data_IF_349922554200
#
_entry.id   IF_349922554200
#
_cell.length_a   1.000
_cell.length_b   1.000
_cell.length_c   1.000
_cell.angle_alpha   90.00
_cell.angle_beta   90.00
_cell.angle_gamma   90.00
#
_symmetry.space_group_name_H-M   'P 1'
#
loop_
_entity.id
_entity.type
_entity.pdbx_description
1 polymer ?
#
# COMPACT_ATOMS: atom_id res chain seq x y z
N UNK A 1 12.91 -14.02 13.59
CA UNK A 1 11.98 -14.05 12.82
C UNK A 1 10.75 -13.17 13.01
N UNK A 2 10.47 -12.20 12.56
CA UNK A 2 9.41 -10.47 13.31
C UNK A 2 8.72 -11.49 11.86
N UNK A 3 7.29 -10.98 12.04
CA UNK A 3 6.18 -10.99 10.87
C UNK A 3 5.74 -9.65 11.32
N UNK A 4 5.76 -8.54 10.27
CA UNK A 4 4.89 -7.27 10.50
C UNK A 4 3.28 -8.01 9.10
N UNK A 5 2.37 -6.95 9.19
CA UNK A 5 1.37 -7.17 8.56
C UNK A 5 1.40 -5.62 8.29
N UNK A 6 1.45 -5.22 6.74
CA UNK A 6 0.49 -3.85 6.49
C UNK A 6 -0.67 -3.78 6.10
N UNK A 7 -1.30 -3.52 6.90
CA UNK A 7 -2.57 -3.04 5.65
C UNK A 7 -2.97 -1.45 5.92
N UNK A 8 -3.71 -1.30 4.70
CA UNK A 8 -3.74 0.28 4.27
C UNK A 8 -5.22 0.41 3.84
N UNK A 9 -5.93 2.36 4.10
CA UNK A 9 -7.08 2.39 2.99
C UNK A 9 -7.72 1.93 3.43
N UNK A 10 -8.76 1.73 4.67
CA UNK A 10 -9.61 1.12 5.43
C UNK A 10 -11.14 1.75 4.56
N UNK A 11 -10.79 3.21 4.83
CA UNK A 11 -11.77 3.99 4.17
C UNK A 11 -13.38 4.06 4.51
N UNK A 12 -13.52 4.16 6.02
CA UNK A 12 -14.22 3.39 6.60
C UNK A 12 -16.12 4.42 7.00
N UNK A 13 -16.47 4.15 6.50
CA UNK A 13 -17.88 4.93 6.14
C UNK A 13 -19.35 4.66 7.38
N UNK A 14 -19.99 5.29 7.46
CA UNK A 14 -21.39 5.48 8.20
C UNK A 14 -21.94 4.03 7.48
N UNK A 15 -22.32 2.89 8.56
CA UNK A 15 -23.80 2.21 8.02
C UNK A 15 -23.52 1.15 6.97
N UNK A 16 -22.77 1.28 6.01
CA UNK A 16 -22.49 0.59 4.71
C UNK A 16 -21.57 0.07 4.20
N UNK A 17 -20.50 -0.58 4.80
CA UNK A 17 -19.39 -1.09 4.08
C UNK A 17 -17.89 -0.71 4.66
N UNK A 18 -17.35 -1.67 4.84
CA UNK A 18 -15.97 -0.62 5.79
C UNK A 18 -15.62 -2.03 6.60
N UNK A 19 -16.14 -1.43 8.15
CA UNK A 19 -15.68 -2.35 9.53
C UNK A 19 -16.20 -3.80 9.60
N UNK A 20 -17.71 -4.05 8.84
CA UNK A 20 -18.01 -5.49 8.46
C UNK A 20 -16.89 -6.79 8.28
N UNK A 21 -16.41 -6.23 6.45
CA UNK A 21 -15.31 -6.59 5.99
C UNK A 21 -14.09 -7.12 6.99
N UNK A 22 -13.91 -5.12 7.47
CA UNK A 22 -12.45 -5.52 8.10
C UNK A 22 -12.49 -6.19 8.73
N UNK A 23 -13.38 -6.36 9.86
CA UNK A 23 -13.41 -7.38 11.15
C UNK A 23 -13.12 -8.47 10.76
N UNK A 24 -13.77 -8.99 9.21
CA UNK A 24 -12.91 -10.89 8.78
C UNK A 24 -11.50 -10.48 8.60
N UNK A 25 -11.68 -9.40 7.96
CA UNK A 25 -9.52 -9.32 7.65
C UNK A 25 -8.86 -9.24 8.53
N UNK A 26 -9.16 -8.30 10.15
CA UNK A 26 -8.88 -8.94 10.72
C UNK A 26 -8.24 -10.31 11.48
N UNK A 27 -9.55 -11.10 11.33
CA UNK A 27 -9.39 -12.49 11.95
C UNK A 27 -8.50 -13.41 10.96
N UNK A 28 -7.96 -13.06 9.76
CA UNK A 28 -7.17 -13.51 8.84
C UNK A 28 -5.89 -12.78 9.16
N UNK A 29 -5.52 -11.56 9.01
CA UNK A 29 -4.46 -10.85 9.76
C UNK A 29 -3.97 -11.23 10.88
N UNK A 30 -5.01 -11.83 11.79
CA UNK A 30 -4.62 -12.55 13.49
C UNK A 30 -4.16 -14.00 12.84
N UNK A 31 -4.83 -14.84 11.89
CA UNK A 31 -4.43 -16.33 11.72
C UNK A 31 -2.44 -16.22 11.41
N UNK A 32 -2.51 -14.90 10.65
CA UNK A 32 -0.70 -14.94 10.26
C UNK A 32 -0.08 -14.79 11.01
N UNK A 33 -0.83 -14.34 12.79
CA UNK A 33 0.30 -14.47 14.08
C UNK A 33 1.32 -13.80 14.16
N UNK A 34 0.90 -12.43 13.25
CA UNK A 34 1.87 -11.01 13.33
C UNK A 34 2.38 -10.39 14.28
N UNK A 35 3.83 -9.95 14.45
CA UNK A 35 4.50 -9.38 15.95
C UNK A 35 4.11 -8.35 15.56
N UNK A 36 3.79 -7.25 14.58
CA UNK A 36 3.34 -6.36 14.61
C UNK A 36 2.07 -6.02 13.56
N UNK A 37 1.14 -5.37 13.92
CA UNK A 37 0.11 -4.68 12.58
C UNK A 37 0.50 -2.92 12.35
N UNK A 38 0.75 -3.21 11.33
CA UNK A 38 0.89 -1.93 10.71
C UNK A 38 -0.02 -1.26 10.18
N UNK A 39 -1.28 -0.45 10.39
CA UNK A 39 -2.77 0.48 9.81
C UNK A 39 -1.79 1.64 9.00
N UNK A 40 -1.94 1.56 7.99
CA UNK A 40 -1.10 2.39 6.77
C UNK A 40 -1.99 3.69 6.19
N UNK A 41 -2.92 4.35 7.33
CA UNK A 41 -3.51 5.62 6.95
C UNK A 41 -4.75 5.70 6.51
N UNK A 42 -5.71 6.37 5.85
CA UNK A 42 -6.77 6.65 5.29
C UNK A 42 -7.78 5.52 6.31
N UNK A 43 -7.68 5.97 7.19
CA UNK A 43 -9.15 5.19 8.16
C UNK A 43 -10.66 5.99 7.63
N UNK A 44 -10.30 7.00 7.51
CA UNK A 44 -11.36 8.08 7.35
C UNK A 44 -11.93 8.67 8.93
N UNK A 45 -11.58 9.15 9.27
CA UNK A 45 -11.49 9.69 10.55
C UNK A 45 -12.79 10.87 10.72
N UNK A 46 -13.37 11.29 9.56
CA UNK A 46 -14.09 12.27 8.79
C UNK A 46 -15.60 11.62 9.52
N UNK A 47 -15.82 10.51 9.48
CA UNK A 47 -17.01 9.54 9.80
C UNK A 47 -17.61 9.58 11.81
N UNK A 48 -18.54 9.77 11.64
CA UNK A 48 -18.80 9.31 13.23
C UNK A 48 -18.52 8.24 13.85
N UNK A 49 -17.57 8.01 14.75
CA UNK A 49 -17.42 6.26 15.56
C UNK A 49 -16.59 6.01 14.54
N UNK A 50 -16.29 5.93 13.68
CA UNK A 50 -15.04 5.37 12.97
C UNK A 50 -13.83 5.09 13.49
N UNK A 51 -13.55 6.62 13.68
CA UNK A 51 -12.21 6.52 15.10
C UNK A 51 -12.07 5.48 16.14
N UNK A 52 -13.57 5.60 17.26
CA UNK A 52 -13.90 4.79 18.23
C UNK A 52 -13.70 3.60 17.98
N UNK A 53 -14.77 2.73 16.83
CA UNK A 53 -14.76 1.00 16.32
C UNK A 53 -13.33 0.45 16.02
N UNK A 54 -12.68 1.32 15.07
CA UNK A 54 -11.21 0.96 14.73
C UNK A 54 -10.51 0.96 16.15
N UNK A 55 -10.11 1.94 16.93
CA UNK A 55 -9.88 1.74 18.53
C UNK A 55 -9.87 0.63 19.07
N UNK A 56 -11.22 0.59 19.23
CA UNK A 56 -11.57 -1.15 19.90
C UNK A 56 -11.38 -2.30 19.11
N UNK A 57 -11.69 -2.42 17.87
CA UNK A 57 -11.09 -3.74 17.04
C UNK A 57 -9.50 -3.87 17.54
N UNK A 58 -8.67 -2.92 17.35
CA UNK A 58 -7.29 -2.79 17.21
C UNK A 58 -7.16 -3.24 19.29
N UNK A 59 -7.78 -2.66 20.05
CA UNK A 59 -7.57 -3.07 21.43
C UNK A 59 -7.67 -4.16 21.89
N UNK A 60 -8.37 -4.90 20.66
CA UNK A 60 -8.96 -6.69 21.26
C UNK A 60 -7.97 -7.39 20.61
N UNK A 61 -7.19 -6.83 19.22
CA UNK A 61 -6.22 -7.72 18.92
C UNK A 61 -4.94 -8.10 19.73
N UNK A 62 -4.90 -9.65 19.39
CA UNK A 62 -4.02 -10.24 20.61
C UNK A 62 -2.47 -9.75 19.98
N UNK A 63 -2.40 -8.63 19.35
CA UNK A 63 -0.49 -8.24 19.18
C UNK A 63 -0.61 -6.92 19.11
N UNK A 64 0.65 -6.01 18.93
CA UNK A 64 0.76 -4.80 19.28
C UNK A 64 0.51 -4.13 17.49
N UNK A 65 -0.33 -2.75 17.46
CA UNK A 65 0.00 -1.91 16.49
C UNK A 65 0.15 -0.65 16.41
N UNK A 66 0.27 -0.47 15.07
CA UNK A 66 0.58 0.91 15.17
C UNK A 66 -0.12 1.46 14.09
N UNK A 67 -0.63 2.90 13.86
CA UNK A 67 -1.18 3.46 13.14
C UNK A 67 -0.04 4.46 12.01
N UNK A 68 -0.37 4.73 10.95
CA UNK A 68 -0.09 5.66 10.21
C UNK A 68 -0.63 7.19 9.94
N UNK A 69 -0.75 7.88 9.81
CA UNK A 69 -1.73 8.94 9.85
C UNK A 69 -2.10 9.40 8.09
N UNK A 70 -3.17 8.94 7.60
CA UNK A 70 -3.45 9.21 5.84
C UNK A 70 -4.14 10.53 5.67
N UNK A 71 -4.14 11.22 4.69
CA UNK A 71 -4.72 12.29 4.22
C UNK A 71 -6.09 12.56 4.48
N UNK A 72 -6.98 11.24 4.36
CA UNK A 72 -8.28 11.59 5.17
C UNK A 72 -8.66 11.48 6.66
N UNK A 73 -7.61 11.12 7.68
CA UNK A 73 -7.36 11.02 9.06
C UNK A 73 -7.43 12.38 9.66
N UNK A 74 -7.72 13.02 8.98
CA UNK A 74 -7.61 14.75 9.52
C UNK A 74 -9.04 15.16 10.04
N UNK A 75 -9.03 16.17 11.17
CA UNK A 75 -9.93 16.63 12.07
C UNK A 75 -10.78 17.67 11.01
N UNK A 76 -12.34 17.40 10.67
CA UNK A 76 -13.21 18.14 9.78
C UNK A 76 -12.80 19.57 9.62
N UNK A 77 -12.90 20.02 10.45
CA UNK A 77 -12.62 21.65 10.76
C UNK A 77 -11.98 22.10 12.05
N UNK A 78 -11.13 23.08 11.93
CA UNK A 78 -10.56 23.94 12.97
C UNK A 78 -11.97 24.66 13.98
N UNK A 79 -13.14 23.81 14.18
CA UNK A 79 -13.96 24.69 14.77
C UNK A 79 -14.83 23.46 15.43
N UNK A 80 -14.79 22.35 15.23
CA UNK A 80 -15.63 21.22 16.28
C UNK A 80 -15.11 21.21 17.41
N UNK A 81 -13.92 22.19 17.78
CA UNK A 81 -13.60 22.28 19.25
C UNK A 81 -13.42 23.73 19.39
N UNK A 82 -13.43 24.12 20.75
CA UNK A 82 -12.49 25.59 20.98
C UNK A 82 -11.13 25.61 20.91
N UNK A 83 -10.52 26.06 20.40
CA UNK A 83 -8.62 26.63 20.32
C UNK A 83 -8.36 26.48 21.67
N UNK A 84 -7.24 26.19 22.68
CA UNK A 84 -6.55 25.93 23.60
C UNK A 84 -5.07 27.27 23.25
N UNK A 85 -4.85 28.16 23.95
CA UNK A 85 -3.45 28.70 23.89
C UNK A 85 -2.21 27.96 23.24
N UNK A 86 -2.46 27.06 23.42
CA UNK A 86 -1.06 26.50 22.98
C UNK A 86 -1.36 25.31 21.80
N UNK A 87 -2.49 25.79 20.74
CA UNK A 87 -2.77 24.26 19.88
C UNK A 87 -2.12 25.81 18.44
N UNK A 88 -1.04 25.22 17.77
CA UNK A 88 -0.68 25.72 16.37
C UNK A 88 -1.48 25.60 15.62
N UNK A 89 -2.08 26.24 14.28
CA UNK A 89 -3.31 26.15 13.30
C UNK A 89 -3.17 24.08 12.55
N UNK A 90 -2.10 23.99 12.68
CA UNK A 90 -1.52 22.57 12.19
C UNK A 90 -2.15 21.57 13.16
N UNK A 91 -1.39 21.57 15.03
CA UNK A 91 -2.09 20.89 15.48
C UNK A 91 -3.50 20.54 15.93
N UNK A 92 -4.02 21.64 15.47
CA UNK A 92 -5.80 21.27 15.35
C UNK A 92 -6.23 20.67 13.90
N UNK A 93 -5.48 19.65 13.35
CA UNK A 93 -6.02 19.19 12.45
C UNK A 93 -5.05 17.12 12.80
N UNK A 94 -4.61 17.18 13.22
CA UNK A 94 -4.03 15.81 13.95
C UNK A 94 -4.81 15.15 14.86
N UNK A 95 -5.60 16.27 15.60
CA UNK A 95 -5.93 15.92 17.27
C UNK A 95 -6.83 14.46 17.53
N UNK A 96 -7.87 14.24 16.98
CA UNK A 96 -8.53 12.82 16.72
C UNK A 96 -7.96 11.49 16.38
N UNK A 97 -6.66 11.69 15.41
CA UNK A 97 -5.76 10.95 15.25
C UNK A 97 -4.90 10.17 16.65
N UNK A 98 -3.77 11.47 16.42
CA UNK A 98 -3.19 11.70 17.75
C UNK A 98 -3.68 10.54 19.18
N UNK A 99 -4.85 11.95 19.27
CA UNK A 99 -5.62 11.15 21.08
C UNK A 99 -5.58 9.52 20.68
N UNK A 100 -6.20 9.20 19.31
CA UNK A 100 -6.60 7.28 19.55
C UNK A 100 -5.07 6.74 19.27
N UNK A 101 -4.92 6.85 18.05
CA UNK A 101 -3.72 6.06 17.57
C UNK A 101 -2.29 6.65 18.08
N UNK A 102 -1.85 7.40 19.25
CA UNK A 102 -0.73 8.04 18.99
C UNK A 102 0.04 8.58 18.31
N UNK A 103 1.54 9.17 18.70
CA UNK A 103 2.63 10.12 17.86
C UNK A 103 2.21 9.93 16.04
N UNK A 104 1.92 11.13 15.35
CA UNK A 104 2.16 10.49 14.07
C UNK A 104 3.44 10.56 13.46
N UNK A 105 4.56 10.61 14.23
CA UNK A 105 5.80 10.07 14.39
C UNK A 105 5.94 8.69 14.99
N UNK A 106 6.45 7.62 14.97
CA UNK A 106 6.80 6.68 15.77
C UNK A 106 8.12 5.56 15.35
N UNK A 107 8.77 5.22 16.16
CA UNK A 107 9.40 4.29 16.45
C UNK A 107 8.91 3.03 17.02
N UNK A 108 9.45 1.69 16.76
CA UNK A 108 9.40 0.54 16.86
C UNK A 108 10.58 -0.58 16.90
N UNK A 109 10.89 -0.94 18.05
CA UNK A 109 12.28 -1.65 17.89
C UNK A 109 11.53 -3.18 17.86
N UNK A 110 11.72 -4.11 17.18
CA UNK A 110 11.27 -5.42 17.13
C UNK A 110 12.02 -6.07 16.98
N UNK A 111 13.28 -6.02 17.46
CA UNK A 111 14.19 -6.83 17.88
C UNK A 111 15.03 -7.64 16.28
N UNK A 112 14.18 -7.64 15.40
CA UNK A 112 15.03 -8.43 14.16
C UNK A 112 15.38 -7.02 13.04
N UNK A 113 14.32 -5.97 13.71
CA UNK A 113 14.28 -5.03 12.24
C UNK A 113 13.81 -3.97 13.45
N UNK A 114 14.18 -2.53 12.58
CA UNK A 114 13.73 -1.10 13.28
C UNK A 114 12.29 -1.19 12.57
N UNK A 115 11.45 -0.40 13.16
CA UNK A 115 10.30 0.26 12.35
C UNK A 115 10.38 1.36 12.87
N UNK A 116 9.77 2.27 11.53
CA UNK A 116 9.59 3.39 12.05
C UNK A 116 8.63 4.27 10.81
N UNK A 117 7.52 5.19 11.34
CA UNK A 117 6.31 5.90 10.62
C UNK A 117 6.26 6.98 11.18
N UNK A 118 6.62 7.53 9.51
CA UNK A 118 6.82 8.82 9.21
C UNK A 118 5.56 9.72 8.93
N UNK A 119 5.07 10.60 9.35
CA UNK A 119 4.00 11.41 8.71
C UNK A 119 4.43 12.23 7.28
N UNK A 120 3.21 11.74 6.29
CA UNK A 120 3.84 12.42 4.83
C UNK A 120 2.49 13.05 4.66
N UNK A 121 1.43 13.33 5.52
CA UNK A 121 0.65 14.39 5.66
C UNK A 121 1.09 15.48 6.05
N UNK A 122 0.95 16.90 5.25
CA UNK A 122 1.31 18.08 5.39
C UNK A 122 -0.25 19.04 5.48
N UNK A 123 -0.58 18.98 6.56
CA UNK A 123 -1.92 19.90 6.37
C UNK A 123 -1.86 21.39 5.95
N UNK A 124 -3.06 22.00 4.93
CA UNK A 124 -3.37 23.16 4.41
C UNK A 124 -4.28 23.36 4.99
N UNK A 125 -4.49 24.23 5.79
CA UNK A 125 -5.85 24.74 6.09
C UNK A 125 -6.45 25.85 5.60
N UNK A 126 -5.88 26.39 4.51
CA UNK A 126 -6.45 27.38 3.68
C UNK A 126 -6.85 26.76 1.92
N UNK A 127 -7.10 25.08 2.39
CA UNK A 127 -8.12 24.21 1.50
C UNK A 127 -8.67 24.13 2.04
N UNK A 128 -10.10 23.22 1.39
CA UNK A 128 -11.03 22.64 1.69
C UNK A 128 -11.21 20.99 0.86
N UNK A 129 -11.88 20.30 2.20
CA UNK A 129 -11.67 18.74 1.16
C UNK A 129 -10.39 17.73 1.47
N UNK A 130 -10.77 17.05 0.66
CA UNK A 130 -9.26 16.26 -0.08
C UNK A 130 -8.38 17.14 -0.46
N UNK A 131 -7.93 18.64 -0.43
CA UNK A 131 -6.91 19.51 -0.48
C UNK A 131 -6.16 19.99 0.34
N UNK A 132 -7.16 19.92 1.11
CA UNK A 132 -6.37 20.23 2.85
C UNK A 132 -5.36 19.65 3.22
N UNK A 133 -4.94 18.54 2.58
CA UNK A 133 -3.48 17.74 2.84
C UNK A 133 -2.85 17.73 1.11
N UNK A 134 -1.35 18.30 1.67
CA UNK A 134 -0.20 18.05 1.07
C UNK A 134 0.63 17.00 0.89
N UNK A 135 1.24 16.42 0.08
CA UNK A 135 2.26 14.95 0.35
C UNK A 135 3.55 16.10 0.67
N UNK A 136 3.81 15.77 1.65
CA UNK A 136 5.21 17.02 2.07
C UNK A 136 5.51 16.31 3.51
N UNK A 137 6.89 15.85 3.68
CA UNK A 137 7.19 16.15 4.87
C UNK A 137 7.67 16.90 5.84
N UNK A 138 7.21 17.39 6.82
CA UNK A 138 7.48 19.32 7.56
C UNK A 138 8.84 18.94 8.20
N UNK A 139 8.99 19.93 8.12
CA UNK A 139 11.08 20.61 9.21
C UNK A 139 10.89 19.53 10.88
N UNK A 140 9.91 19.20 11.28
CA UNK A 140 9.60 19.08 12.09
C UNK A 140 9.89 17.60 12.56
N UNK A 141 9.06 16.82 11.38
CA UNK A 141 9.23 15.57 11.22
C UNK A 141 10.41 14.73 10.63
N UNK A 142 10.66 15.95 9.94
CA UNK A 142 12.43 15.55 9.26
C UNK A 142 13.43 15.41 10.73
N UNK A 143 13.63 16.91 11.90
CA UNK A 143 14.03 16.75 12.84
C UNK A 143 14.18 15.72 13.78
N UNK A 144 12.48 15.12 13.70
CA UNK A 144 12.46 13.89 14.56
C UNK A 144 12.53 12.45 13.76
N UNK A 145 13.09 12.57 12.75
CA UNK A 145 13.50 11.33 12.23
C UNK A 145 15.20 11.65 12.38
N UNK A 146 15.67 12.93 12.05
CA UNK A 146 17.12 12.63 11.90
C UNK A 146 17.30 12.26 13.45
N UNK A 147 16.78 12.51 14.80
CA UNK A 147 17.18 12.53 16.06
C UNK A 147 16.79 10.90 16.50
N UNK A 148 15.75 10.34 15.38
CA UNK A 148 15.09 8.61 15.71
C UNK A 148 16.53 8.07 15.26
N UNK A 149 16.77 8.28 13.68
CA UNK A 149 18.06 7.52 13.28
C UNK A 149 19.36 7.48 14.06
N UNK A 150 20.23 8.96 14.47
CA UNK A 150 21.20 9.17 15.38
C UNK A 150 21.31 8.08 16.57
N UNK A 151 20.22 7.30 17.07
CA UNK A 151 19.80 6.26 18.06
C UNK A 151 20.17 5.11 17.98
N UNK A 152 20.15 4.46 16.63
CA UNK A 152 19.80 2.99 16.15
C UNK A 152 21.21 2.93 15.17
N UNK A 153 21.30 1.51 15.21
CA UNK A 153 22.16 0.52 14.62
C UNK A 153 21.72 0.21 13.20
N UNK A 154 22.75 0.14 11.87
CA UNK A 154 22.34 0.35 10.77
C UNK A 154 22.56 -1.26 10.12
N UNK A 155 22.50 -2.18 11.32
CA UNK A 155 23.30 -3.94 11.10
C UNK A 155 21.70 -4.72 11.28
N UNK A 156 20.88 -3.83 11.49
CA UNK A 156 18.98 -4.44 10.34
C UNK A 156 18.36 -3.77 9.95
N UNK A 157 17.55 -4.58 9.42
CA UNK A 157 16.72 -3.85 8.79
C UNK A 157 15.83 -2.57 8.41
N UNK A 158 15.63 -1.64 8.13
CA UNK A 158 15.02 -0.30 8.51
C UNK A 158 13.94 -0.69 7.79
N UNK A 159 12.22 -0.41 8.32
CA UNK A 159 10.95 -0.45 7.30
C UNK A 159 10.93 0.84 7.83
N UNK A 160 9.87 1.72 7.07
CA UNK A 160 9.58 2.93 7.03
C UNK A 160 8.32 2.97 6.61
N UNK A 161 6.75 3.45 7.28
CA UNK A 161 5.84 3.25 7.18
C UNK A 161 5.34 4.97 6.55
N UNK A 162 4.63 4.65 5.68
CA UNK A 162 4.13 6.43 5.18
C UNK A 162 2.82 6.27 4.77
N UNK A 163 2.24 7.14 4.44
CA UNK A 163 0.67 6.99 3.99
C UNK A 163 1.00 7.52 2.64
N UNK A 164 0.89 8.69 1.70
CA UNK A 164 1.43 9.40 1.09
C UNK A 164 2.52 8.87 0.30
N UNK A 165 3.13 8.34 -1.03
CA UNK A 165 4.09 7.93 -1.41
C UNK A 165 5.25 8.61 -1.30
N UNK A 166 6.35 8.30 -0.55
CA UNK A 166 7.67 8.81 -1.48
C UNK A 166 8.21 9.10 -2.63
N UNK A 167 7.91 7.63 -3.44
CA UNK A 167 8.02 7.45 -4.67
C UNK A 167 7.07 6.89 -5.39
N UNK A 168 6.57 7.15 -6.47
CA UNK A 168 5.38 6.29 -7.24
C UNK A 168 5.23 6.83 -8.94
N UNK A 169 4.88 5.58 -9.86
CA UNK A 169 4.97 6.10 -11.19
C UNK A 169 3.10 6.35 -11.31
N UNK A 170 2.31 6.58 -10.37
CA UNK A 170 1.16 6.52 -10.58
C UNK A 170 0.45 8.29 -11.43
N UNK A 171 1.03 8.87 -10.97
CA UNK A 171 0.96 10.28 -11.40
C UNK A 171 0.94 10.62 -13.29
N UNK A 172 2.28 10.22 -13.34
CA UNK A 172 2.95 9.85 -14.85
C UNK A 172 1.66 8.96 -15.57
N UNK A 173 1.32 7.94 -15.06
CA UNK A 173 0.88 6.92 -15.76
C UNK A 173 -0.82 7.23 -15.44
N UNK A 174 -1.45 8.34 -14.74
CA UNK A 174 -2.72 9.16 -14.85
C UNK A 174 -2.63 10.67 -15.75
N UNK A 175 -1.67 10.63 -16.45
CA UNK A 175 -1.04 12.03 -17.13
C UNK A 175 -1.94 12.86 -16.13
N UNK A 176 -1.72 12.88 -14.97
CA UNK A 176 -1.99 13.96 -13.91
C UNK A 176 -1.22 15.35 -14.01
N UNK A 177 -1.97 16.48 -13.81
CA UNK A 177 -1.22 17.60 -13.94
C UNK A 177 -0.18 18.00 -12.97
N UNK A 178 0.43 18.71 -13.44
CA UNK A 178 1.68 19.38 -12.47
C UNK A 178 1.00 20.05 -10.94
N UNK A 179 -0.23 20.67 -11.33
CA UNK A 179 -0.68 21.49 -10.32
C UNK A 179 -1.52 20.35 -9.21
N UNK A 180 -1.62 18.90 -9.52
CA UNK A 180 -1.94 17.70 -8.62
C UNK A 180 -1.62 17.07 -8.31
N UNK A 181 0.26 16.91 -8.81
CA UNK A 181 1.03 16.10 -8.43
C UNK A 181 1.22 15.70 -6.79
N UNK A 182 1.27 17.06 -6.12
CA UNK A 182 1.95 17.07 -4.75
C UNK A 182 0.65 16.57 -3.85
N UNK A 183 -0.97 15.97 -4.90
CA UNK A 183 -1.43 15.10 -3.52
C UNK A 183 -1.78 13.50 -3.70
N UNK A 184 -0.41 13.29 -4.90
CA UNK A 184 -0.37 12.06 -4.81
C UNK A 184 0.99 11.00 -4.46
N UNK A 185 2.41 11.89 -4.82
CA UNK A 185 3.42 11.81 -4.26
C UNK A 185 4.09 12.98 -3.44
N UNK A 186 4.78 12.85 -2.60
CA UNK A 186 5.52 13.56 -1.51
C UNK A 186 6.91 14.49 -2.13
N UNK A 187 6.45 15.79 -2.23
CA UNK A 187 7.33 16.55 -2.66
C UNK A 187 8.50 17.16 -2.89
N UNK A 188 8.90 16.46 -1.22
CA UNK A 188 10.34 16.97 -0.58
C UNK A 188 10.84 15.38 -0.28
N UNK A 189 10.60 14.17 -1.09
CA UNK A 189 11.10 13.22 -0.54
C UNK A 189 12.41 12.83 -0.88
N UNK A 190 13.20 13.61 -1.60
CA UNK A 190 14.95 13.64 -1.23
C UNK A 190 15.10 14.13 0.19
N UNK A 191 14.54 14.79 0.80
CA UNK A 191 15.05 14.60 1.93
C UNK A 191 14.92 13.62 2.73
N UNK A 192 13.93 12.75 2.87
CA UNK A 192 13.91 11.49 3.29
C UNK A 192 15.19 10.68 2.88
N UNK A 193 15.03 10.36 1.12
CA UNK A 193 16.01 9.72 1.09
C UNK A 193 17.27 10.00 1.34
N UNK A 194 17.89 10.96 1.35
CA UNK A 194 19.20 11.32 2.15
C UNK A 194 19.30 10.86 3.47
N UNK A 195 18.36 10.56 4.29
CA UNK A 195 18.80 10.32 5.47
C UNK A 195 18.37 8.21 5.44
N UNK A 196 18.62 7.82 4.38
CA UNK A 196 18.03 6.57 4.64
C UNK A 196 19.12 5.65 3.81
N UNK A 197 19.45 6.20 2.74
CA UNK A 197 21.05 6.09 1.69
C UNK A 197 22.42 5.41 2.49
N UNK A 198 22.43 5.80 3.63
CA UNK A 198 23.72 5.26 4.65
C UNK A 198 23.48 4.04 5.33
N UNK A 199 22.15 3.95 5.20
CA UNK A 199 22.30 2.71 5.54
C UNK A 199 23.01 1.26 5.31
N UNK A 200 23.36 0.35 6.30
CA UNK A 200 23.84 -1.01 5.70
C UNK A 200 23.27 -1.86 5.22
N UNK A 201 22.16 -2.10 5.92
CA UNK A 201 20.83 -3.25 5.61
C UNK A 201 19.82 -3.02 4.95
N UNK A 202 18.83 -3.98 4.75
CA UNK A 202 17.73 -3.58 3.54
C UNK A 202 16.83 -2.42 4.13
N UNK A 203 16.55 -1.67 3.77
CA UNK A 203 15.66 -0.55 3.76
C UNK A 203 14.20 -0.62 2.69
N UNK A 204 13.36 -0.96 3.39
CA UNK A 204 11.77 -1.06 2.70
C UNK A 204 11.06 -0.05 3.35
N UNK A 205 10.70 0.61 2.16
CA UNK A 205 9.78 2.07 2.19
C UNK A 205 8.27 1.13 1.95
N UNK A 206 7.15 0.87 2.91
CA UNK A 206 6.03 0.44 2.46
C UNK A 206 4.75 1.83 2.78
N UNK A 207 4.36 1.78 1.65
CA UNK A 207 3.30 3.18 1.17
C UNK A 207 2.12 2.70 1.04
N UNK A 208 0.76 3.68 0.99
CA UNK A 208 -0.60 3.31 0.80
C UNK A 208 -1.20 4.50 -0.31
N UNK A 209 -1.86 4.95 -0.05
CA UNK A 209 -2.48 5.70 -0.21
C UNK A 209 -3.17 5.81 -1.99
N UNK A 210 -2.80 4.37 -3.00
CA UNK A 210 -2.78 4.45 -4.24
C UNK A 210 -4.10 3.15 -4.78
N UNK A 211 -4.38 2.81 -3.86
CA UNK A 211 -5.02 1.64 -3.15
C UNK A 211 -4.26 0.66 -5.06
N UNK A 212 -3.28 0.45 -4.72
CA UNK A 212 -2.39 -0.50 -5.70
C UNK A 212 -1.52 -1.04 -5.69
N UNK A 213 -0.62 -1.99 -5.91
CA UNK A 213 0.02 -2.49 -5.63
C UNK A 213 1.26 -2.40 -6.84
N UNK A 214 2.52 -1.37 -6.37
CA UNK A 214 3.63 -1.06 -6.97
C UNK A 214 5.32 -1.30 -6.12
N UNK A 215 5.75 -2.21 -6.98
CA UNK A 215 7.12 -2.21 -6.14
C UNK A 215 8.31 -1.44 -6.99
N UNK A 216 9.12 -0.26 -6.73
CA UNK A 216 9.93 0.57 -7.08
C UNK A 216 11.29 0.69 -6.46
N UNK A 217 12.44 1.21 -7.49
CA UNK A 217 13.82 0.86 -6.66
C UNK A 217 14.20 2.39 -6.86
N UNK A 218 14.57 2.64 -5.76
CA UNK A 218 15.38 4.06 -5.49
C UNK A 218 17.15 3.80 -5.26
N UNK A 219 17.84 3.67 -5.85
CA UNK A 219 19.09 3.18 -5.42
C UNK A 219 19.25 2.33 -4.72
N UNK A 220 19.33 2.38 -3.26
CA UNK A 220 19.37 1.01 -2.74
C UNK A 220 18.15 0.50 -1.40
N UNK A 221 17.10 1.54 -2.03
CA UNK A 221 15.86 1.59 -1.14
C UNK A 221 14.85 0.99 -1.95
N UNK A 222 14.12 -0.02 -1.65
CA UNK A 222 13.10 -0.74 -1.92
C UNK A 222 11.33 0.10 -1.21
N UNK A 223 11.05 0.74 -2.17
CA UNK A 223 9.58 1.08 -1.95
C UNK A 223 7.79 0.04 -2.71
N UNK A 224 7.94 -0.12 -1.66
CA UNK A 224 6.44 -0.81 -1.93
C UNK A 224 5.50 -0.44 -1.79
N UNK A 225 4.43 0.26 -2.77
CA UNK A 225 2.90 0.77 -2.58
C UNK A 225 2.49 -0.84 -2.69
N UNK A 226 1.07 -0.63 -1.86
CA UNK A 226 0.14 -2.13 -1.78
C UNK A 226 -1.05 -1.51 -1.83
N UNK A 227 -2.01 -2.04 -2.31
CA UNK A 227 -3.06 -2.31 -2.24
C UNK A 227 -4.55 -2.07 -1.30
N UNK A 228 -5.32 -1.83 -1.38
CA UNK A 228 -6.41 -1.14 0.09
C UNK A 228 -6.70 -2.22 0.72
N UNK A 229 -7.67 -2.22 1.66
CA UNK A 229 -7.87 -3.10 2.44
C UNK A 229 -9.66 -2.89 1.69
N UNK A 230 -9.84 -1.85 1.52
CA UNK A 230 -11.21 -1.54 1.14
C UNK A 230 -11.56 -2.09 -0.33
N UNK A 231 -10.48 -2.05 -1.33
CA UNK A 231 -10.31 -1.94 -2.41
C UNK A 231 -10.01 -0.38 -3.33
N UNK A 232 -10.95 -0.29 -4.23
CA UNK A 232 -11.03 0.87 -5.30
C UNK A 232 -11.86 2.07 -4.63
N UNK A 233 -10.89 2.65 -3.69
CA UNK A 233 -11.47 4.37 -2.95
C UNK A 233 -12.27 4.05 -1.79
N UNK A 234 -13.83 4.11 -2.37
CA UNK A 234 -14.50 3.39 -0.96
C UNK A 234 -15.19 2.35 -1.68
N UNK A 235 -15.18 1.66 -2.64
CA UNK A 235 -15.94 0.42 -2.82
C UNK A 235 -15.44 -0.47 -2.15
N UNK A 236 -16.60 -0.34 -1.18
CA UNK A 236 -16.30 -1.56 0.17
C UNK A 236 -17.33 -2.76 -0.17
N UNK A 237 -16.39 -4.27 -0.12
CA UNK A 237 -17.23 -5.33 -0.09
C UNK A 237 -15.70 -6.88 -0.55
N UNK A 238 -16.27 -7.71 0.29
CA UNK A 238 -15.75 -8.89 -0.28
C UNK A 238 -14.77 -9.19 -1.40
N UNK A 239 -15.21 -8.80 -2.77
CA UNK A 239 -15.14 -8.39 -4.04
C UNK A 239 -14.84 -8.06 -4.59
N UNK A 240 -14.29 -6.75 -3.61
CA UNK A 240 -13.34 -5.44 -4.47
C UNK A 240 -13.01 -5.22 -4.60
N UNK A 241 -12.22 -4.50 -5.75
CA UNK A 241 -10.90 -4.77 -6.17
C UNK A 241 -9.84 -3.58 -6.35
N UNK A 242 -9.01 -3.31 -6.13
CA UNK A 242 -8.25 -2.23 -5.85
C UNK A 242 -7.56 -1.62 -7.48
N UNK A 243 -7.35 -0.51 -7.60
CA UNK A 243 -7.15 0.04 -8.94
C UNK A 243 -6.54 -0.33 -9.71
N UNK A 244 -5.97 -1.19 -9.59
CA UNK A 244 -4.77 -2.41 -10.62
C UNK A 244 -5.88 -3.55 -10.55
N UNK A 245 -7.02 -3.71 -10.69
CA UNK A 245 -7.51 -5.14 -10.33
C UNK A 245 -7.22 -6.24 -9.82
N UNK A 246 -6.12 -5.74 -9.10
CA UNK A 246 -5.62 -6.49 -8.06
C UNK A 246 -6.69 -6.76 -6.82
N UNK A 247 -7.39 -8.05 -5.85
CA UNK A 247 -7.99 -8.25 -5.34
C UNK A 247 -7.16 -7.44 -3.46
N UNK A 248 -8.70 -7.21 -2.92
CA UNK A 248 -8.32 -5.89 -1.70
C UNK A 248 -7.05 -7.09 -0.98
N UNK A 249 -6.65 -6.56 -0.16
CA UNK A 249 -5.44 -7.19 1.06
C UNK A 249 -4.27 -6.28 1.57
N UNK A 250 -3.43 -7.20 2.82
CA UNK A 250 -2.01 -6.43 2.51
C UNK A 250 -0.89 -7.06 2.31
N UNK A 251 0.14 -6.41 2.57
CA UNK A 251 1.19 -6.66 2.68
C UNK A 251 1.87 -7.56 4.00
N UNK A 252 2.74 -8.56 3.28
CA UNK A 252 3.42 -9.99 4.63
C UNK A 252 4.43 -9.26 4.57
N UNK A 253 5.13 -9.06 6.09
CA UNK A 253 6.97 -8.89 5.94
C UNK A 253 7.36 -9.93 6.73
N UNK A 254 8.19 -10.78 6.14
CA UNK A 254 8.49 -11.73 6.88
C UNK A 254 10.56 -10.90 7.09
N UNK A 255 10.60 -10.62 8.01
CA UNK A 255 11.75 -10.29 8.34
C UNK A 255 12.85 -11.01 9.65
N UNK A 256 13.87 -10.82 9.27
CA UNK A 256 15.15 -11.71 10.02
C UNK A 256 16.52 -9.87 9.96
N UNK A 257 17.35 -10.42 10.47
CA UNK A 257 18.30 -9.74 10.91
C UNK A 257 19.32 -9.09 9.28
N UNK A 258 18.78 -10.35 8.67
CA UNK A 258 19.84 -9.76 7.18
C UNK A 258 18.64 -9.59 5.90
N UNK A 259 17.48 -10.02 6.07
CA UNK A 259 16.66 -10.01 4.80
C UNK A 259 14.86 -10.01 5.25
N UNK A 260 14.29 -9.04 4.46
CA UNK A 260 13.42 -8.83 4.14
C UNK A 260 12.12 -9.90 2.93
N UNK A 261 11.69 -10.56 3.56
CA UNK A 261 10.90 -11.40 2.54
C UNK A 261 9.26 -10.57 2.58
N UNK A 262 8.97 -10.41 1.16
CA UNK A 262 7.71 -9.71 1.15
C UNK A 262 6.48 -10.78 0.09
N UNK A 263 5.75 -10.67 0.43
CA UNK A 263 4.16 -11.45 -0.19
C UNK A 263 2.93 -10.43 0.10
N UNK A 264 2.06 -10.09 -1.01
CA UNK A 264 0.70 -9.63 -0.79
C UNK A 264 -0.10 -10.68 -0.52
N UNK A 265 -1.28 -10.53 0.63
CA UNK A 265 -2.00 -11.65 1.10
C UNK A 265 -3.52 -10.93 0.70
N UNK A 266 -3.75 -11.50 -0.61
CA UNK A 266 -5.38 -11.22 -1.03
C UNK A 266 -6.27 -11.60 -0.23
N UNK A 267 -7.13 -10.91 0.13
CA UNK A 267 -7.97 -11.27 1.60
C UNK A 267 -8.89 -12.16 0.63
N UNK A 268 -10.02 -13.20 1.89
CA UNK A 268 -10.45 -14.25 1.57
C UNK A 268 -9.61 -15.58 0.66
N UNK A 269 -8.70 -15.00 0.19
CA UNK A 269 -7.96 -16.09 -1.50
C UNK A 269 -6.53 -16.12 -1.11
N UNK A 270 -5.67 -16.31 -0.33
CA UNK A 270 -4.13 -16.42 0.27
C UNK A 270 -3.51 -16.61 -0.97
N UNK A 271 -3.96 -18.31 -1.71
CA UNK A 271 -2.76 -18.13 -2.86
C UNK A 271 -3.24 -17.75 -4.19
N UNK A 272 -4.03 -16.52 -3.75
CA UNK A 272 -4.14 -15.82 -5.11
C UNK A 272 -3.02 -14.78 -6.12
N UNK A 273 -2.14 -15.43 -6.24
CA UNK A 273 -1.08 -14.41 -6.55
C UNK A 273 -1.27 -13.79 -8.05
N UNK A 274 -2.10 -14.33 -8.92
CA UNK A 274 -2.39 -13.73 -10.30
C UNK A 274 -3.61 -13.63 -11.28
N UNK A 275 -4.13 -13.19 -12.02
CA UNK A 275 -5.02 -13.68 -12.67
C UNK A 275 -4.67 -12.82 -14.07
N UNK A 276 -5.32 -13.67 -15.66
CA UNK A 276 -5.79 -12.96 -17.43
C UNK A 276 -6.89 -12.24 -17.13
N UNK A 277 -6.28 -10.84 -17.03
CA UNK A 277 -7.30 -9.37 -17.50
C UNK A 277 -7.29 -9.48 -19.12
N UNK A 278 -8.92 -8.26 -19.27
CA UNK A 278 -9.47 -8.19 -20.66
C UNK A 278 -9.89 -9.64 -21.18
N UNK A 279 -10.22 -9.52 -22.59
CA UNK A 279 -11.81 -9.91 -23.01
C UNK A 279 -10.77 -11.00 -23.52
N UNK A 280 -11.70 -12.52 -23.54
CA UNK A 280 -10.96 -13.81 -24.35
C UNK A 280 -11.05 -13.87 -25.66
N UNK A 281 -9.64 -13.90 -26.62
CA UNK A 281 -9.41 -13.21 -27.99
C UNK A 281 -9.49 -11.77 -28.45
N UNK A 282 -9.37 -10.87 -27.19
CA UNK A 282 -8.70 -9.42 -27.32
C UNK A 282 -7.16 -9.47 -28.05
N UNK A 283 -6.67 -8.71 -28.36
CA UNK A 283 -5.33 -8.57 -28.51
C UNK A 283 -4.74 -7.68 -27.30
N UNK A 284 -5.28 -7.48 -26.15
CA UNK A 284 -4.58 -6.63 -25.26
C UNK A 284 -4.99 -7.45 -23.95
N UNK A 285 -4.96 -8.07 -23.76
CA UNK A 285 -4.86 -9.31 -22.58
C UNK A 285 -3.77 -9.41 -21.61
N UNK A 286 -4.48 -9.62 -20.69
CA UNK A 286 -2.80 -8.93 -19.88
C UNK A 286 -2.51 -10.52 -18.58
N UNK A 287 -1.67 -10.85 -17.99
CA UNK A 287 -1.44 -11.11 -17.33
C UNK A 287 -1.36 -10.33 -15.94
N UNK A 288 -2.36 -10.08 -15.40
CA UNK A 288 -1.94 -9.16 -13.91
C UNK A 288 -1.15 -10.46 -12.56
N UNK A 289 -0.03 -9.93 -12.20
CA UNK A 289 0.70 -10.23 -11.69
C UNK A 289 0.34 -9.91 -10.29
N UNK A 290 -0.30 -9.89 -9.18
CA UNK A 290 -0.80 -9.24 -7.77
C UNK A 290 0.57 -8.00 -7.56
N UNK A 291 1.03 -8.48 -7.53
CA UNK A 291 2.71 -8.31 -6.53
C UNK A 291 4.37 -8.51 -7.13
N UNK A 292 3.95 -8.91 -8.42
CA UNK A 292 5.25 -9.38 -9.06
C UNK A 292 5.75 -7.85 -9.55
N UNK A 293 7.45 -7.80 -8.92
CA UNK A 293 8.33 -6.80 -9.04
C UNK A 293 7.88 -6.27 -10.73
N UNK A 294 8.55 -5.28 -11.63
CA UNK A 294 8.60 -5.24 -12.78
C UNK A 294 10.53 -5.32 -13.31
N UNK A 295 11.09 -5.67 -12.30
CA UNK A 295 12.10 -5.72 -12.89
C UNK A 295 12.37 -7.67 -12.76
N UNK A 296 11.23 -8.74 -12.46
CA UNK A 296 11.40 -9.52 -13.06
C UNK A 296 11.43 -10.09 -14.18
N UNK A 297 12.07 -11.18 -14.87
CA UNK A 297 11.80 -11.78 -15.77
C UNK A 297 10.95 -12.71 -15.64
N UNK A 298 9.47 -12.24 -16.72
CA UNK A 298 8.35 -13.00 -16.15
C UNK A 298 7.91 -14.27 -17.07
N UNK A 299 7.97 -15.23 -17.54
CA UNK A 299 7.96 -16.59 -18.28
C UNK A 299 6.36 -17.33 -18.24
N UNK A 300 5.96 -17.88 -19.16
CA UNK A 300 4.87 -18.41 -19.82
C UNK A 300 4.60 -19.49 -20.20
N UNK A 301 4.11 -20.38 -20.68
CA UNK A 301 3.72 -20.90 -21.12
C UNK A 301 1.89 -21.56 -20.95
N UNK A 302 1.72 -22.11 -22.33
CA UNK A 302 0.64 -23.02 -22.15
C UNK A 302 0.90 -24.72 -21.82
N UNK A 303 0.28 -25.27 -21.16
CA UNK A 303 0.28 -26.31 -20.31
C UNK A 303 1.28 -27.52 -20.96
N UNK A 304 1.34 -27.52 -22.06
CA UNK A 304 2.35 -28.34 -23.21
C UNK A 304 3.62 -27.79 -24.06
N UNK A 305 3.58 -26.30 -23.85
CA UNK A 305 4.17 -25.01 -24.29
C UNK A 305 5.40 -24.92 -24.09
N UNK A 306 6.38 -24.19 -25.03
CA UNK A 306 7.81 -24.06 -24.73
C UNK A 306 7.49 -22.34 -24.22
N UNK A 307 8.42 -22.32 -22.59
CA UNK A 307 8.29 -20.84 -22.31
C UNK A 307 9.06 -19.98 -22.52
N UNK A 308 8.11 -18.80 -22.81
CA UNK A 308 8.50 -17.55 -23.43
C UNK A 308 8.23 -16.33 -22.59
N UNK A 309 9.48 -15.48 -22.70
CA UNK A 309 9.47 -14.24 -21.69
C UNK A 309 8.33 -13.44 -22.44
N UNK A 310 7.78 -12.92 -21.20
CA UNK A 310 7.52 -11.73 -21.49
C UNK A 310 7.83 -10.37 -21.51
N UNK A 311 7.48 -9.46 -22.58
CA UNK A 311 8.47 -8.22 -22.17
C UNK A 311 7.86 -7.37 -20.57
N UNK A 312 9.29 -6.75 -20.21
CA UNK A 312 8.95 -5.80 -19.05
C UNK A 312 7.52 -5.07 -19.45
N UNK A 313 6.95 -4.95 -18.34
CA UNK A 313 5.52 -4.46 -18.44
C UNK A 313 5.60 -2.77 -18.80
N UNK A 314 4.94 -2.43 -19.97
CA UNK A 314 4.79 -1.02 -19.97
C UNK A 314 4.00 0.09 -19.35
N UNK A 315 3.86 0.91 -18.41
CA UNK A 315 2.69 1.65 -17.71
C UNK A 315 2.19 2.02 -19.04
N UNK A 316 1.01 1.90 -19.09
CA UNK A 316 -0.23 2.73 -19.81
C UNK A 316 -0.60 3.86 -19.28
N UNK A 317 -0.88 4.66 -19.98
CA UNK A 317 -1.63 6.01 -19.82
C UNK A 317 -3.51 5.35 -19.23
N UNK A 318 -3.60 6.61 -18.11
CA UNK A 318 -4.83 5.76 -17.68
C UNK A 318 -6.32 6.57 -18.07
N UNK A 319 -6.59 5.46 -18.92
CA UNK A 319 -7.83 5.71 -19.37
C UNK A 319 -9.19 3.94 -19.27
N UNK A 320 -9.95 4.28 -19.02
CA UNK A 320 -10.74 3.12 -18.62
C UNK A 320 -10.52 1.84 -18.51
N UNK A 321 -9.22 1.56 -19.05
CA UNK A 321 -8.00 0.08 -19.19
C UNK A 321 -7.14 0.45 -18.01
N UNK A 322 -7.08 0.28 -16.95
CA UNK A 322 -6.23 0.18 -15.87
C UNK A 322 -4.70 -0.77 -16.07
N UNK A 323 -4.05 -0.52 -16.36
CA UNK A 323 -2.44 -1.16 -16.37
C UNK A 323 -1.49 -0.61 -15.36
N UNK A 324 -0.78 -1.68 -14.34
CA UNK A 324 0.17 -1.10 -13.49
C UNK A 324 1.57 -1.86 -13.95
N UNK A 325 2.57 -1.55 -12.91
CA UNK A 325 3.37 -2.01 -13.29
C UNK A 325 3.72 -3.58 -12.88
N UNK A 326 2.51 -4.34 -12.38
CA UNK A 326 2.62 -5.54 -12.34
C UNK A 326 1.55 -5.94 -13.34
N UNK A 327 1.38 -5.68 -14.89
CA UNK A 327 0.31 -5.92 -15.70
C UNK A 327 1.72 -6.18 -16.82
N UNK A 328 1.64 -7.24 -17.32
CA UNK A 328 2.69 -8.26 -18.74
C UNK A 328 1.20 -8.22 -19.85
N UNK A 329 1.68 -7.92 -21.05
CA UNK A 329 0.88 -7.88 -22.02
C UNK A 329 1.30 -9.59 -22.54
N UNK A 330 -0.27 -9.82 -23.15
CA UNK A 330 0.29 -11.50 -23.22
C UNK A 330 0.43 -11.11 -24.82
N UNK A 331 1.22 -12.38 -25.76
CA UNK A 331 1.12 -12.10 -27.01
C UNK A 331 -0.40 -12.00 -27.62
N UNK A 332 -1.04 -10.86 -28.94
CA UNK A 332 -1.99 -10.54 -29.52
C UNK A 332 -2.72 -11.98 -29.91
N UNK A 333 -1.98 -13.07 -30.15
CA UNK A 333 -2.41 -14.10 -30.64
C UNK A 333 -2.81 -15.03 -29.67
N UNK A 334 -2.86 -15.39 -28.24
CA UNK A 334 -3.76 -15.49 -27.08
C UNK A 334 -4.83 -16.05 -27.02
N UNK A 335 -4.89 -16.99 -27.21
CA UNK A 335 -6.41 -18.29 -26.60
C UNK A 335 -6.33 -18.83 -25.72
N UNK A 336 -6.66 -18.89 -24.86
CA UNK A 336 -6.63 -19.79 -23.61
C UNK A 336 -7.23 -19.12 -22.51
N UNK A 337 -7.40 -19.78 -21.48
CA UNK A 337 -8.01 -19.32 -20.33
C UNK A 337 -7.22 -19.62 -18.69
N UNK A 338 -6.07 -19.83 -19.39
CA UNK A 338 -4.96 -20.57 -18.33
C UNK A 338 -3.94 -20.55 -18.70
N UNK A 339 -2.87 -20.27 -17.89
CA UNK A 339 -1.44 -20.26 -18.54
C UNK A 339 -0.40 -20.74 -17.47
N UNK A 340 0.49 -21.42 -17.34
CA UNK A 340 1.60 -21.86 -16.51
C UNK A 340 2.94 -20.73 -16.45
N UNK A 341 3.18 -19.83 -15.32
CA UNK A 341 3.85 -18.77 -15.08
C UNK A 341 4.86 -18.96 -14.03
N UNK A 342 6.33 -18.34 -14.17
CA UNK A 342 6.99 -18.12 -13.70
C UNK A 342 8.18 -17.28 -13.64
N UNK A 343 8.05 -16.67 -12.66
CA UNK A 343 8.92 -15.49 -12.22
C UNK A 343 10.55 -16.06 -12.36
N UNK A 344 11.42 -14.67 -12.41
CA UNK A 344 13.30 -14.97 -11.94
C UNK A 344 13.46 -13.39 -12.01
N UNK A 345 13.86 -13.69 -10.74
CA UNK A 345 14.70 -12.26 -10.41
C UNK A 345 15.90 -12.75 -9.46
N UNK A 346 17.06 -12.11 -10.00
CA UNK A 346 18.88 -12.47 -10.15
C UNK A 346 18.50 -13.71 -10.54
N UNK A 347 19.12 -14.65 -9.15
CA UNK A 347 19.69 -16.04 -9.40
C UNK A 347 18.25 -17.36 -8.76
N UNK A 348 17.47 -16.43 -8.22
CA UNK A 348 16.23 -17.33 -8.06
C UNK A 348 15.05 -17.14 -8.63
N UNK A 349 14.65 -17.87 -8.62
CA UNK A 349 13.37 -18.92 -9.45
C UNK A 349 12.26 -19.10 -8.97
N UNK A 350 11.28 -18.50 -9.33
CA UNK A 350 9.72 -18.79 -8.57
C UNK A 350 8.75 -19.63 -9.53
N UNK A 351 8.01 -20.95 -9.06
CA UNK A 351 6.63 -21.91 -9.87
C UNK A 351 5.62 -20.96 -9.73
N UNK A 352 4.85 -19.88 -10.38
CA UNK A 352 3.93 -19.74 -9.44
C UNK A 352 2.58 -20.73 -10.45
N UNK A 353 3.03 -21.30 -10.59
CA UNK A 353 1.79 -22.46 -11.46
C UNK A 353 1.11 -22.22 -12.26
N UNK A 354 -0.28 -22.73 -12.23
CA UNK A 354 -1.36 -22.22 -13.01
C UNK A 354 -1.99 -20.73 -12.67
N UNK A 355 -1.78 -19.41 -13.62
CA UNK A 355 -3.03 -18.28 -13.77
C UNK A 355 -3.86 -18.73 -14.46
N UNK A 356 -5.26 -18.06 -14.11
CA UNK A 356 -6.10 -18.11 -14.96
C UNK A 356 -7.02 -16.85 -15.15
N UNK A 357 -7.79 -16.71 -15.82
CA UNK A 357 -9.03 -16.10 -16.28
C UNK A 357 -10.04 -16.53 -14.94
N UNK A 358 -10.50 -15.11 -14.19
CA UNK A 358 -11.97 -15.73 -13.42
C UNK A 358 -12.94 -15.02 -14.63
N UNK A 359 -13.83 -16.37 -14.18
CA UNK A 359 -15.11 -16.05 -14.97
C UNK A 359 -15.91 -14.72 -14.69
N UNK A 360 -16.48 -13.80 -15.30
CA UNK A 360 -17.30 -12.66 -14.55
C UNK A 360 -18.67 -13.52 -13.56
N UNK A 361 -18.53 -13.37 -12.48
CA UNK A 361 -19.76 -13.42 -11.76
C UNK A 361 -21.12 -13.45 -12.80
N UNK A 362 -21.82 -14.27 -12.57
CA UNK A 362 -23.14 -14.66 -13.35
C UNK A 362 -23.74 -13.38 -13.26
N UNK A 363 -24.12 -12.46 -14.19
CA UNK A 363 -25.13 -11.81 -14.51
C UNK A 363 -24.50 -9.91 -14.07
N UNK A 364 -22.93 -9.83 -14.58
CA UNK A 364 -22.19 -8.78 -14.63
C UNK A 364 -22.05 -8.72 -16.24
N UNK A 365 -23.29 -7.66 -16.53
CA UNK A 365 -23.16 -6.78 -17.85
C UNK A 365 -21.88 -6.24 -18.21
N UNK A 366 -21.00 -6.45 -19.38
CA UNK A 366 -19.99 -5.23 -19.27
C UNK A 366 -20.66 -4.27 -19.70
N UNK A 367 -20.04 -3.27 -18.82
CA UNK A 367 -19.79 -1.70 -18.36
C UNK A 367 -19.28 -1.35 -19.96
#
# INVERSE_FOLDING_TARGET
MSRIVFATDLHLTEGQGGLGPFTTDLQEISALSPDLLVMGGDICLWETGAGDRLQQLLGEASFPTVCVMGNHDTDRLPGDREPTDHDSPASAFDHDFSTRFGPRNRYVDLGDAHVVVLNTCRMDPGQEGWRNVRAEVGEDDLAWLDATLAGLTDDRPLLLFVHIPLATSYPERRSADQATTDVWRVTNATAVFERLHAWTSPVIVCQGHLHENEHLHVEDLHLISVGSVCGRWWQQGDSSRCTDNSPRGWLVLDVTEHAVELDYHAARSADWHGEIVGRAGDADQQLNLFFADPTQIVEFRLADGTWQALPPPAPVAVDDTFFSVHHWALPANFIGDSVEVRTRMRERRWDMGFIRRLEPPEGAEPK
#
